data_IF_344641346459
#
_entry.id   IF_344641346459
#
_cell.length_a   1.000
_cell.length_b   1.000
_cell.length_c   1.000
_cell.angle_alpha   90.00
_cell.angle_beta   90.00
_cell.angle_gamma   90.00
#
_symmetry.space_group_name_H-M   'P 1'
#
loop_
_entity.id
_entity.type
_entity.pdbx_description
1 polymer ?
#
# COMPACT_ATOMS: atom_id res chain seq x y z
N UNK A 1 -28.30 2.72 -14.68
CA UNK A 1 -27.27 1.64 -14.58
C UNK A 1 -25.74 2.11 -15.02
N UNK A 2 -25.59 2.27 -13.39
CA UNK A 2 -23.58 2.56 -13.32
C UNK A 2 -23.41 1.14 -13.35
N UNK A 3 -22.60 1.37 -14.90
CA UNK A 3 -21.68 0.13 -14.62
C UNK A 3 -20.35 0.15 -13.49
N UNK A 4 -19.74 -1.07 -13.13
CA UNK A 4 -18.92 -1.02 -12.23
C UNK A 4 -17.68 -1.01 -12.79
N UNK A 5 -17.19 -0.08 -13.81
CA UNK A 5 -15.94 0.04 -14.31
C UNK A 5 -15.17 -0.05 -13.55
N UNK A 6 -14.50 -1.49 -13.69
CA UNK A 6 -13.40 -2.11 -12.59
C UNK A 6 -12.35 -1.39 -13.36
N UNK A 7 -11.85 -0.51 -12.66
CA UNK A 7 -10.70 0.56 -12.97
C UNK A 7 -9.67 -0.14 -12.88
N UNK A 8 -9.01 -0.85 -13.64
CA UNK A 8 -7.42 -1.47 -14.14
C UNK A 8 -7.09 -0.27 -13.85
N UNK A 9 -6.20 -0.54 -12.74
CA UNK A 9 -5.24 0.54 -12.46
C UNK A 9 -3.88 0.00 -13.02
N UNK A 10 -3.59 0.92 -14.52
CA UNK A 10 -2.57 1.04 -15.27
C UNK A 10 -1.51 0.87 -14.33
N UNK A 11 -0.22 -0.48 -15.40
CA UNK A 11 0.82 -0.12 -14.76
C UNK A 11 1.80 0.67 -14.68
N UNK A 12 1.32 2.02 -14.91
CA UNK A 12 2.01 3.53 -15.00
C UNK A 12 1.69 4.00 -13.33
N UNK A 13 0.72 3.77 -13.29
CA UNK A 13 0.19 4.20 -11.73
C UNK A 13 1.00 3.22 -10.59
N UNK A 14 0.82 1.79 -10.96
CA UNK A 14 1.66 1.09 -10.02
C UNK A 14 2.52 1.24 -9.51
N UNK A 15 3.77 1.74 -10.78
CA UNK A 15 5.18 1.87 -11.01
C UNK A 15 5.64 3.55 -9.74
N UNK A 16 4.46 4.00 -10.40
CA UNK A 16 4.69 5.71 -9.63
C UNK A 16 4.12 5.10 -7.94
N UNK A 17 3.30 4.42 -7.87
CA UNK A 17 3.34 3.85 -6.54
C UNK A 17 4.27 3.57 -5.19
N UNK A 18 4.75 2.90 -6.32
CA UNK A 18 6.40 2.00 -5.69
C UNK A 18 7.81 2.66 -5.74
N UNK A 19 7.53 3.87 -6.50
CA UNK A 19 8.74 5.07 -6.67
C UNK A 19 8.58 5.60 -5.07
N UNK A 20 6.71 5.74 -4.60
CA UNK A 20 6.40 6.43 -3.59
C UNK A 20 6.86 6.11 -2.06
N UNK A 21 6.66 4.84 -1.98
CA UNK A 21 6.47 4.29 -0.87
C UNK A 21 7.97 4.38 -0.26
N UNK A 22 9.06 4.12 -0.72
CA UNK A 22 10.03 4.42 0.25
C UNK A 22 10.80 6.12 0.40
N UNK A 23 9.80 6.70 0.50
CA UNK A 23 10.09 8.41 0.32
C UNK A 23 9.37 8.41 1.32
N UNK A 24 8.70 7.45 2.43
CA UNK A 24 7.81 7.55 3.80
C UNK A 24 6.99 8.29 3.36
N UNK A 25 6.38 8.62 2.39
CA UNK A 25 4.65 9.23 1.95
C UNK A 25 3.92 8.14 2.43
N UNK A 26 2.87 9.14 3.24
CA UNK A 26 1.65 8.04 3.77
C UNK A 26 0.65 7.90 3.16
N UNK A 27 0.16 6.79 3.24
CA UNK A 27 -0.77 5.97 2.17
C UNK A 27 -2.05 7.38 1.92
N UNK A 28 -2.35 7.61 2.55
CA UNK A 28 -3.32 9.18 2.25
C UNK A 28 -2.70 9.92 0.85
N UNK A 29 -1.71 10.50 1.52
CA UNK A 29 -0.85 11.33 0.79
C UNK A 29 -0.43 10.79 -0.95
N UNK A 30 -0.37 9.39 -1.05
CA UNK A 30 0.47 8.46 -2.09
C UNK A 30 -1.33 8.34 -2.78
N UNK A 31 -2.42 8.06 -2.00
CA UNK A 31 -3.99 7.79 -2.56
C UNK A 31 -4.17 8.93 -3.53
N UNK A 32 -3.95 9.83 -2.92
CA UNK A 32 -4.38 11.49 -3.54
C UNK A 32 -3.58 11.87 -4.80
N UNK A 33 -2.26 11.55 -4.60
CA UNK A 33 -1.34 12.05 -6.15
C UNK A 33 -1.68 10.57 -7.12
N UNK A 34 -1.95 9.60 -6.88
CA UNK A 34 -2.09 8.68 -7.69
C UNK A 34 -3.38 8.60 -8.01
N UNK A 35 -4.28 8.87 -7.57
CA UNK A 35 -5.56 9.28 -8.19
C UNK A 35 -6.43 8.07 -7.44
N UNK A 36 -5.77 6.79 -6.87
CA UNK A 36 -6.38 5.65 -6.45
C UNK A 36 -7.46 5.18 -4.64
N UNK A 37 -8.07 4.40 -4.96
CA UNK A 37 -8.78 4.32 -3.86
C UNK A 37 -7.89 3.67 -2.71
N UNK A 38 -7.88 4.85 -1.44
CA UNK A 38 -7.11 4.14 -0.04
C UNK A 38 -7.23 2.58 0.19
N UNK A 39 -8.45 1.93 0.24
CA UNK A 39 -8.65 0.96 0.47
C UNK A 39 -7.74 0.16 -0.72
N UNK A 40 -8.10 -0.12 -1.80
CA UNK A 40 -6.91 -0.49 -2.94
C UNK A 40 -5.70 -0.58 -2.86
N UNK A 41 -4.89 0.88 -2.41
CA UNK A 41 -3.76 1.11 -2.20
C UNK A 41 -3.40 0.06 -0.85
N UNK A 42 -4.37 0.25 -0.06
CA UNK A 42 -3.90 -0.48 1.41
C UNK A 42 -3.65 -2.04 1.16
N UNK A 43 -5.03 -2.71 0.02
CA UNK A 43 -4.70 -4.20 0.07
C UNK A 43 -3.26 -4.13 -1.44
N UNK A 44 -3.10 -3.20 -2.11
CA UNK A 44 -2.00 -3.54 -2.68
C UNK A 44 -0.52 -3.87 -2.11
N UNK A 45 -0.65 -2.79 -1.54
CA UNK A 45 0.09 -2.61 -0.30
C UNK A 45 0.79 -4.45 0.61
N UNK A 46 -0.46 -4.27 1.33
CA UNK A 46 -0.22 -5.18 2.38
C UNK A 46 0.18 -6.76 1.06
N UNK A 47 -0.41 -7.00 0.36
CA UNK A 47 -0.13 -8.05 -0.80
C UNK A 47 1.35 -8.21 -1.12
N UNK A 48 2.21 -6.40 -1.34
CA UNK A 48 4.01 -6.46 -1.89
C UNK A 48 4.66 -6.53 -0.58
N UNK A 49 4.43 -6.06 0.86
CA UNK A 49 5.02 -6.57 1.98
C UNK A 49 4.69 -8.12 2.61
N UNK A 50 3.77 -8.75 2.26
CA UNK A 50 3.21 -10.43 2.46
C UNK A 50 4.49 -11.09 1.61
N UNK A 51 4.63 -10.30 0.52
CA UNK A 51 5.69 -11.84 -0.67
C UNK A 51 7.07 -11.13 0.19
N UNK A 52 7.50 -9.90 0.65
CA UNK A 52 8.83 -9.97 1.36
C UNK A 52 8.93 -10.47 2.56
N UNK A 53 9.74 -11.49 2.57
CA UNK A 53 10.07 -12.20 3.99
C UNK A 53 10.71 -11.31 4.82
N UNK A 54 9.16 -11.24 5.78
CA UNK A 54 9.58 -10.06 7.04
C UNK A 54 10.94 -10.68 7.63
N UNK A 55 11.94 -10.80 7.99
CA UNK A 55 13.26 -10.68 8.64
C UNK A 55 12.67 -9.46 9.98
N UNK A 56 11.65 -9.45 10.41
CA UNK A 56 11.23 -8.64 11.70
C UNK A 56 11.56 -9.05 12.80
N UNK A 57 12.72 -8.99 13.72
CA UNK A 57 13.26 -9.78 14.64
C UNK A 57 12.25 -9.17 15.75
N UNK A 58 10.83 -9.25 16.04
CA UNK A 58 10.15 -8.04 17.52
C UNK A 58 10.62 -9.46 18.57
N UNK A 59 11.57 -8.44 18.90
CA UNK A 59 12.22 -8.31 20.28
C UNK A 59 10.44 -7.98 21.47
N UNK A 60 9.71 -9.24 21.57
CA UNK A 60 8.59 -8.89 22.32
C UNK A 60 8.87 -8.04 23.49
N UNK A 61 8.57 -6.71 24.23
CA UNK A 61 8.96 -5.85 25.20
C UNK A 61 7.83 -6.97 26.23
N UNK A 62 8.29 -7.57 27.19
CA UNK A 62 7.46 -7.77 28.01
C UNK A 62 6.98 -6.45 29.06
N UNK A 63 5.77 -6.42 28.52
CA UNK A 63 4.58 -6.00 29.27
C UNK A 63 4.26 -6.15 30.67
N UNK A 64 4.87 -5.33 31.53
CA UNK A 64 4.66 -5.74 33.27
C UNK A 64 3.19 -5.26 33.83
N UNK A 65 2.49 -5.94 34.08
CA UNK A 65 0.60 -5.87 34.50
C UNK A 65 0.72 -5.44 35.75
#
# INVERSE_FOLDING_TARGET
MENPQFRVISDETRALIDRLLPEQISLAGIARVAGVSETWLQTYVNKKYRSIPRKLRIRARKSAR
#
